data_IF_401703349239
#
_entry.id   IF_401703349239
#
_cell.length_a   1.000
_cell.length_b   1.000
_cell.length_c   1.000
_cell.angle_alpha   90.00
_cell.angle_beta   90.00
_cell.angle_gamma   90.00
#
_symmetry.space_group_name_H-M   'P 1'
#
loop_
_entity.id
_entity.type
_entity.pdbx_description
1 polymer ?
#
# COMPACT_ATOMS: atom_id res chain seq x y z
N UNK A 1 -3.84 -19.95 -12.93
CA UNK A 1 -3.28 -19.51 -11.77
C UNK A 1 -4.24 -18.08 -11.61
N UNK A 2 -4.87 -17.44 -10.43
CA UNK A 2 -5.82 -16.88 -9.89
C UNK A 2 -4.45 -15.66 -8.93
N UNK A 3 -4.69 -14.19 -9.14
CA UNK A 3 -3.66 -13.37 -8.49
C UNK A 3 -5.29 -12.59 -7.86
N UNK A 4 -5.08 -12.25 -6.48
CA UNK A 4 -5.86 -11.16 -6.16
C UNK A 4 -4.73 -9.86 -5.81
N UNK A 5 -5.44 -8.98 -6.73
CA UNK A 5 -4.40 -7.54 -6.91
C UNK A 5 -4.56 -6.83 -5.56
N UNK A 6 -5.30 -6.68 -4.44
CA UNK A 6 -5.86 -5.57 -3.89
C UNK A 6 -5.58 -6.30 -2.23
N UNK A 7 -4.86 -6.89 -1.40
CA UNK A 7 -4.42 -7.63 -0.16
C UNK A 7 -3.89 -6.56 0.57
N UNK A 8 -4.09 -7.10 2.22
CA UNK A 8 -3.24 -5.98 3.20
C UNK A 8 -2.86 -7.23 4.02
N UNK A 9 -1.53 -6.94 4.08
CA UNK A 9 -0.91 -7.60 5.87
C UNK A 9 -0.09 -6.91 5.91
N UNK A 10 0.03 -7.43 7.72
CA UNK A 10 0.86 -6.35 8.60
C UNK A 10 1.48 -7.07 9.29
N UNK A 11 3.21 -6.72 9.86
CA UNK A 11 3.64 -7.22 10.72
C UNK A 11 3.23 -7.79 12.39
N UNK A 12 2.99 -9.14 12.41
CA UNK A 12 2.46 -9.80 13.63
C UNK A 12 1.95 -8.99 14.78
N UNK A 13 2.94 -8.34 14.98
CA UNK A 13 3.40 -7.54 16.07
C UNK A 13 2.01 -6.53 15.91
N UNK A 14 1.48 -6.14 15.03
CA UNK A 14 0.93 -5.29 15.17
C UNK A 14 -0.76 -5.53 14.42
N UNK A 15 -0.74 -6.66 13.79
CA UNK A 15 -1.73 -7.17 12.80
C UNK A 15 -3.42 -6.94 13.12
N UNK A 16 -3.73 -7.93 14.67
CA UNK A 16 -4.60 -7.94 14.79
C UNK A 16 -5.19 -6.31 15.13
N UNK A 17 -4.14 -5.49 15.88
CA UNK A 17 -4.78 -3.68 16.40
C UNK A 17 -5.33 -3.22 14.36
N UNK A 18 -4.09 -3.35 13.82
CA UNK A 18 -4.73 -2.55 12.44
C UNK A 18 -5.67 -3.16 12.03
N UNK A 19 -6.09 -4.36 12.12
CA UNK A 19 -7.20 -4.86 11.58
C UNK A 19 -8.32 -4.27 12.34
N UNK A 20 -8.87 -4.24 13.86
CA UNK A 20 -9.62 -3.68 14.54
C UNK A 20 -9.59 -2.47 14.39
N UNK A 21 -8.70 -1.32 13.88
CA UNK A 21 -8.62 0.03 13.55
C UNK A 21 -9.44 -0.07 12.15
N UNK A 22 -9.06 -1.04 11.26
CA UNK A 22 -9.69 -0.63 9.83
C UNK A 22 -10.86 -0.88 9.87
N UNK A 23 -11.31 -1.95 10.81
CA UNK A 23 -12.58 -2.48 10.55
C UNK A 23 -13.70 -1.37 11.22
N UNK A 24 -12.85 -0.50 12.44
CA UNK A 24 -13.74 0.19 13.04
C UNK A 24 -13.65 1.69 12.59
N UNK A 25 -12.72 2.18 11.49
CA UNK A 25 -13.39 2.80 10.41
C UNK A 25 -13.63 3.00 9.30
N UNK A 26 -13.89 1.31 8.79
CA UNK A 26 -14.57 0.75 7.56
C UNK A 26 -16.51 0.60 7.95
N UNK A 27 -16.23 1.29 9.16
CA UNK A 27 -18.25 1.34 9.11
C UNK A 27 -18.24 -0.28 9.93
N UNK A 28 -17.40 -1.26 10.52
CA UNK A 28 -17.55 -2.35 11.06
C UNK A 28 -17.63 -3.20 10.14
N UNK A 29 -17.28 -3.24 8.90
CA UNK A 29 -16.94 -4.30 8.33
C UNK A 29 -15.91 -5.49 9.18
N UNK A 30 -16.84 -6.66 8.40
CA UNK A 30 -15.83 -8.02 9.62
C UNK A 30 -14.72 -8.19 8.43
N UNK A 31 -13.41 -8.43 9.52
CA UNK A 31 -11.99 -9.01 8.46
C UNK A 31 -12.02 -10.25 7.99
N UNK A 32 -11.40 -10.70 7.31
CA UNK A 32 -11.65 -11.89 6.54
C UNK A 32 -10.44 -12.64 7.25
N UNK A 33 -9.15 -12.11 7.61
CA UNK A 33 -7.98 -12.38 8.52
C UNK A 33 -7.75 -11.51 9.64
N UNK A 34 -7.05 -12.36 10.25
CA UNK A 34 -6.48 -11.45 11.31
C UNK A 34 -5.58 -10.14 11.34
N UNK A 35 -4.89 -9.79 9.89
CA UNK A 35 -3.89 -9.52 9.50
C UNK A 35 -2.71 -9.84 8.94
N UNK A 36 -2.15 -10.75 9.73
CA UNK A 36 -0.84 -11.29 9.72
C UNK A 36 -1.07 -11.99 8.25
N UNK A 37 0.45 -12.20 7.36
CA UNK A 37 0.86 -12.73 6.14
C UNK A 37 0.45 -14.83 6.62
N UNK A 38 0.79 -14.89 7.49
CA UNK A 38 0.05 -16.35 7.85
C UNK A 38 -1.28 -16.57 7.57
N UNK A 39 -2.09 -15.86 8.04
CA UNK A 39 -3.58 -15.97 7.95
C UNK A 39 -3.89 -15.86 6.54
N UNK A 40 -3.46 -14.28 6.08
CA UNK A 40 -3.57 -14.02 4.77
C UNK A 40 -3.06 -15.20 3.50
N UNK A 41 -2.41 -16.16 4.04
CA UNK A 41 -1.56 -17.45 3.10
C UNK A 41 -2.14 -18.38 3.51
N UNK A 42 -3.06 -18.52 4.61
CA UNK A 42 -4.57 -19.58 4.90
C UNK A 42 -5.50 -19.57 4.04
N UNK A 43 -5.98 -18.26 3.64
CA UNK A 43 -6.99 -17.66 3.13
C UNK A 43 -6.79 -17.92 1.78
N UNK A 44 -6.03 -17.56 1.20
CA UNK A 44 -5.49 -17.61 0.32
C UNK A 44 -5.65 -19.61 -0.56
N UNK A 45 -5.50 -20.57 0.33
CA UNK A 45 -5.50 -21.49 -0.02
C UNK A 45 -7.01 -21.87 -0.02
N UNK A 46 -7.80 -21.77 1.02
CA UNK A 46 -9.18 -21.71 0.91
C UNK A 46 -9.87 -21.31 -0.34
N UNK A 47 -9.18 -20.12 -0.55
CA UNK A 47 -9.99 -19.69 -2.15
C UNK A 47 -9.42 -20.01 -3.58
N UNK A 48 -8.22 -20.99 -3.50
CA UNK A 48 -7.26 -21.17 -4.71
C UNK A 48 -7.00 -19.86 -4.98
N UNK A 49 -6.13 -18.71 -4.30
CA UNK A 49 -5.54 -17.75 -4.78
C UNK A 49 -4.01 -18.69 -4.91
N UNK A 50 -3.75 -18.17 -6.06
CA UNK A 50 -2.34 -18.73 -6.06
C UNK A 50 -1.56 -17.36 -5.13
N UNK A 51 -1.37 -16.57 -6.10
CA UNK A 51 -0.84 -15.24 -5.55
C UNK A 51 -1.36 -13.70 -5.20
N UNK A 52 -1.19 -13.21 -3.97
CA UNK A 52 -1.65 -12.00 -3.26
C UNK A 52 -0.72 -11.02 -3.66
N UNK A 53 -0.72 -9.41 -4.17
CA UNK A 53 -0.43 -8.03 -4.27
C UNK A 53 -0.45 -7.84 -3.18
N UNK A 54 0.39 -7.79 -2.14
CA UNK A 54 0.20 -7.12 -0.98
C UNK A 54 0.16 -5.51 -0.92
N UNK A 55 -0.30 -4.92 -0.40
CA UNK A 55 -0.13 -3.27 -0.06
C UNK A 55 -0.13 -2.69 0.80
N UNK A 56 1.33 -2.23 0.88
CA UNK A 56 1.49 -1.85 2.28
C UNK A 56 1.02 -0.14 2.45
N UNK A 57 0.90 0.85 3.60
CA UNK A 57 0.87 2.69 3.12
C UNK A 57 1.45 2.39 4.56
N UNK A 58 2.78 4.07 3.73
CA UNK A 58 3.20 4.72 4.75
C UNK A 58 2.15 6.04 5.33
N UNK A 59 1.97 5.49 6.37
CA UNK A 59 0.79 7.00 6.86
C UNK A 59 1.19 8.13 7.07
N UNK A 60 2.21 8.10 7.73
CA UNK A 60 3.31 9.41 8.17
C UNK A 60 5.02 8.97 7.49
N UNK A 61 5.49 9.96 7.51
CA UNK A 61 6.60 10.12 6.78
C UNK A 61 8.09 8.86 7.50
N UNK A 62 7.59 8.83 9.08
CA UNK A 62 8.50 8.36 9.42
C UNK A 62 8.50 6.62 9.53
N UNK A 63 7.18 6.15 8.96
CA UNK A 63 7.09 4.43 8.76
C UNK A 63 7.19 4.39 7.20
N UNK A 64 7.58 5.07 6.45
CA UNK A 64 8.29 4.43 5.46
C UNK A 64 9.37 3.30 5.43
N UNK A 65 10.47 3.77 5.91
CA UNK A 65 11.04 2.37 6.09
C UNK A 65 10.87 1.11 6.75
N UNK A 66 10.37 1.46 7.77
CA UNK A 66 9.65 0.08 8.40
C UNK A 66 8.43 -0.56 7.48
N UNK A 67 7.53 0.02 6.94
CA UNK A 67 6.46 -0.84 6.00
C UNK A 67 7.23 -1.25 4.52
N UNK A 68 8.36 -0.77 3.98
CA UNK A 68 9.31 -1.19 2.90
C UNK A 68 10.22 -2.42 3.35
N UNK A 69 10.56 -2.30 4.79
CA UNK A 69 11.26 -3.60 5.07
C UNK A 69 10.32 -5.09 5.19
N UNK A 70 9.19 -4.67 5.67
CA UNK A 70 7.97 -5.75 5.93
C UNK A 70 7.82 -5.78 4.38
N UNK A 71 7.44 -4.88 3.54
CA UNK A 71 7.18 -5.84 1.82
C UNK A 71 8.24 -6.18 1.25
N UNK A 72 9.63 -6.02 1.33
CA UNK A 72 10.76 -6.78 1.31
C UNK A 72 10.58 -8.20 1.68
N UNK A 73 10.36 -8.04 3.21
CA UNK A 73 10.48 -9.49 3.76
C UNK A 73 9.65 -10.49 3.34
N UNK A 74 8.09 -9.76 3.00
CA UNK A 74 6.98 -10.53 2.06
C UNK A 74 7.40 -11.10 1.06
N UNK A 75 8.02 -10.15 0.08
CA UNK A 75 8.10 -10.51 -1.23
C UNK A 75 9.69 -11.82 -1.11
N UNK A 76 9.83 -12.28 -0.22
CA UNK A 76 10.73 -13.84 -0.57
C UNK A 76 9.91 -15.05 -0.51
N UNK A 77 8.75 -14.67 -0.11
CA UNK A 77 8.00 -15.54 0.04
C UNK A 77 7.07 -15.88 -1.47
N UNK A 78 6.82 -16.27 -2.65
CA UNK A 78 6.56 -16.65 -4.04
C UNK A 78 5.24 -16.33 -3.87
N UNK A 79 4.14 -16.60 -3.04
CA UNK A 79 3.04 -16.48 -2.70
C UNK A 79 2.46 -15.16 -3.07
N UNK A 80 3.69 -14.33 -2.82
CA UNK A 80 3.22 -13.03 -2.59
C UNK A 80 4.21 -12.16 -3.41
N UNK A 81 3.52 -11.09 -4.34
CA UNK A 81 3.84 -9.64 -4.78
C UNK A 81 4.02 -8.44 -3.89
N UNK A 82 4.67 -8.15 -2.83
CA UNK A 82 4.34 -6.88 -2.07
C UNK A 82 5.07 -5.89 -3.35
N UNK A 83 3.74 -4.74 -2.68
CA UNK A 83 3.90 -3.21 -3.07
C UNK A 83 4.86 -2.42 -1.87
N UNK A 84 5.67 -1.62 -2.54
CA UNK A 84 6.41 -0.20 -1.15
C UNK A 84 5.31 0.62 -1.06
N UNK A 85 5.97 1.49 -0.46
CA UNK A 85 4.96 2.99 -0.29
C UNK A 85 5.93 3.97 0.41
N UNK A 86 5.61 5.00 -0.11
CA UNK A 86 6.73 6.08 0.59
C UNK A 86 5.52 7.50 0.58
N UNK A 87 5.65 8.18 1.65
CA UNK A 87 4.73 9.59 1.98
C UNK A 87 5.29 10.59 1.03
N UNK A 88 4.33 11.09 0.38
CA UNK A 88 4.94 12.53 -0.40
C UNK A 88 5.69 13.24 0.81
N UNK A 89 6.04 13.64 2.24
CA UNK A 89 6.10 14.68 2.89
C UNK A 89 7.46 13.70 3.81
N UNK A 90 7.82 13.02 3.18
CA UNK A 90 9.57 11.77 3.58
C UNK A 90 10.48 12.71 2.63
N UNK A 91 11.56 13.47 3.59
CA UNK A 91 12.28 13.64 2.91
C UNK A 91 13.65 13.04 2.07
N UNK A 92 13.49 11.75 2.17
CA UNK A 92 14.37 10.58 1.74
C UNK A 92 13.23 9.84 0.93
N UNK A 93 12.64 10.56 0.51
CA UNK A 93 11.35 9.71 -0.54
C UNK A 93 11.94 9.38 -1.88
N UNK A 94 12.43 10.23 -2.64
CA UNK A 94 13.14 9.45 -3.70
C UNK A 94 14.03 8.47 -3.37
N UNK A 95 15.06 8.68 -2.37
CA UNK A 95 15.95 7.74 -2.03
C UNK A 95 15.28 6.05 -1.84
N UNK A 96 14.07 6.23 -1.06
CA UNK A 96 13.49 5.11 -0.41
C UNK A 96 12.52 4.32 -1.99
N UNK A 97 12.23 5.20 -2.56
CA UNK A 97 11.83 4.54 -4.27
C UNK A 97 13.38 3.43 -4.74
N UNK A 98 14.40 4.43 -4.79
CA UNK A 98 15.19 3.59 -5.26
C UNK A 98 15.78 2.52 -4.84
N UNK A 99 15.67 2.24 -3.16
CA UNK A 99 15.66 1.27 -2.37
C UNK A 99 14.94 0.34 -2.21
N UNK A 100 13.78 0.88 -2.69
CA UNK A 100 12.36 -0.07 -2.79
C UNK A 100 12.61 -1.09 -4.18
N UNK A 101 13.26 -0.44 -5.44
CA UNK A 101 13.35 -1.02 -6.98
C UNK A 101 14.88 -1.88 -6.52
N UNK A 102 15.31 -1.18 -5.93
CA UNK A 102 16.97 -1.93 -5.72
C UNK A 102 16.59 -3.68 -4.97
N UNK A 103 15.77 -3.68 -4.11
CA UNK A 103 15.27 -4.72 -3.46
C UNK A 103 14.39 -5.33 -4.21
N UNK A 104 13.32 -4.86 -5.32
CA UNK A 104 12.75 -6.06 -6.33
C UNK A 104 11.84 -5.97 -6.66
N UNK A 105 10.80 -5.05 -5.51
CA UNK A 105 9.57 -4.80 -5.54
C UNK A 105 9.29 -3.76 -6.65
N UNK A 106 7.93 -4.47 -7.21
CA UNK A 106 6.98 -4.20 -8.88
C UNK A 106 6.67 -2.98 -8.38
N UNK A 107 6.31 -2.19 -7.67
CA UNK A 107 5.50 -1.00 -7.39
C UNK A 107 5.41 -0.50 -6.15
N UNK A 108 4.53 0.80 -5.83
CA UNK A 108 4.60 0.98 -4.84
C UNK A 108 2.71 1.51 -4.86
N UNK A 109 2.39 1.56 -3.55
CA UNK A 109 1.27 1.77 -3.33
C UNK A 109 1.18 3.13 -2.41
N UNK A 110 0.04 4.11 -3.28
CA UNK A 110 -0.64 5.30 -2.10
C UNK A 110 -1.90 5.17 -2.10
N UNK A 111 -2.44 6.22 -0.78
CA UNK A 111 -3.21 6.26 -0.44
C UNK A 111 -3.17 7.51 0.23
N UNK A 112 -4.35 8.63 -0.79
CA UNK A 112 -4.27 9.99 -0.57
C UNK A 112 -4.89 10.63 0.37
N UNK A 113 -5.82 9.68 1.02
CA UNK A 113 -6.32 10.18 2.18
C UNK A 113 -5.89 9.82 3.58
N UNK A 114 -5.28 8.66 3.42
CA UNK A 114 -4.42 8.47 4.77
C UNK A 114 -2.80 9.38 4.83
N UNK A 115 -2.75 10.04 3.82
CA UNK A 115 -1.47 10.43 3.18
C UNK A 115 -1.34 12.02 3.16
N UNK A 116 -2.49 12.46 3.07
CA UNK A 116 -2.90 13.81 3.21
C UNK A 116 -2.41 14.53 1.92
N UNK A 117 -2.85 14.08 0.79
CA UNK A 117 -2.32 14.53 -0.22
C UNK A 117 -3.47 14.45 -1.50
N UNK A 118 -3.54 14.92 -2.34
CA UNK A 118 -4.09 15.16 -3.92
C UNK A 118 -2.97 14.39 -4.97
N UNK A 119 -4.11 13.83 -5.53
CA UNK A 119 -2.98 12.86 -6.36
C UNK A 119 -1.86 14.04 -7.60
N UNK A 120 -2.80 14.71 -7.80
CA UNK A 120 -2.19 15.97 -8.89
C UNK A 120 -1.14 17.28 -8.19
N UNK A 121 -1.10 17.07 -6.65
CA UNK A 121 -0.37 17.84 -5.73
C UNK A 121 1.19 18.34 -6.72
N UNK A 122 1.68 19.59 -6.94
CA UNK A 122 3.01 19.29 -7.42
C UNK A 122 4.13 18.76 -6.68
N UNK A 123 4.00 18.85 -5.13
CA UNK A 123 4.77 17.81 -4.68
C UNK A 123 5.09 16.31 -5.23
N UNK A 124 4.26 15.90 -6.04
CA UNK A 124 3.82 14.78 -6.37
C UNK A 124 4.50 14.07 -7.47
N UNK A 125 5.16 15.30 -8.59
CA UNK A 125 5.49 14.86 -9.66
C UNK A 125 7.00 14.85 -9.79
N UNK A 126 7.79 15.18 -8.76
CA UNK A 126 9.46 14.62 -8.39
C UNK A 126 9.55 12.99 -8.21
N UNK A 127 8.24 12.81 -7.25
CA UNK A 127 7.93 10.97 -7.26
C UNK A 127 7.44 10.34 -8.07
N UNK A 128 6.64 10.66 -9.05
CA UNK A 128 6.23 10.38 -10.11
C UNK A 128 7.66 10.12 -11.39
N UNK A 129 7.82 10.93 -11.38
CA UNK A 129 9.28 11.19 -12.66
C UNK A 129 10.15 10.11 -11.93
N UNK A 130 10.45 9.80 -10.74
CA UNK A 130 11.78 8.78 -10.17
C UNK A 130 10.95 7.40 -10.11
N UNK A 131 9.71 7.30 -9.86
CA UNK A 131 8.89 5.75 -10.18
C UNK A 131 8.96 5.64 -11.36
N UNK A 132 8.42 6.34 -12.43
CA UNK A 132 8.67 6.25 -13.81
C UNK A 132 9.78 6.17 -14.67
N UNK A 133 11.20 6.49 -14.13
CA UNK A 133 12.47 6.33 -14.46
C UNK A 133 12.84 4.89 -13.69
N UNK A 134 12.48 4.49 -12.78
CA UNK A 134 12.50 2.78 -12.09
C UNK A 134 11.91 2.03 -12.14
N UNK A 135 10.63 2.30 -13.31
CA UNK A 135 9.56 1.13 -14.00
C UNK A 135 8.99 0.92 -13.32
N UNK A 136 8.86 1.36 -12.07
CA UNK A 136 8.01 0.87 -10.92
C UNK A 136 6.49 1.30 -11.02
N UNK A 137 4.92 0.42 -11.38
CA UNK A 137 4.03 -0.05 -11.37
C UNK A 137 3.38 1.51 -10.28
N UNK A 138 2.33 2.21 -10.15
CA UNK A 138 2.02 3.20 -9.22
C UNK A 138 0.78 2.67 -9.02
N UNK A 139 -0.22 2.27 -7.47
CA UNK A 139 -1.21 1.89 -7.75
C UNK A 139 -1.88 3.10 -6.47
N UNK A 140 -2.92 3.45 -6.73
CA UNK A 140 -3.70 4.36 -5.55
C UNK A 140 -4.54 3.25 -5.43
N UNK A 141 -5.38 3.90 -3.92
CA UNK A 141 -6.53 4.18 -3.25
C UNK A 141 -7.54 4.87 -3.81
N UNK A 142 -8.55 4.78 -4.58
CA UNK A 142 -9.14 6.14 -6.40
C UNK A 142 -10.43 5.93 -5.69
N UNK A 143 -11.37 7.14 -5.36
CA UNK A 143 -12.40 7.07 -5.22
C UNK A 143 -13.06 7.43 -3.56
N UNK A 144 -14.24 6.98 -3.33
CA UNK A 144 -14.96 7.59 -1.88
C UNK A 144 -13.89 6.13 -0.83
N UNK A 145 -13.40 6.97 0.19
CA UNK A 145 -12.57 6.01 1.24
C UNK A 145 -14.14 6.09 3.01
N UNK A 146 -14.52 5.06 3.31
CA UNK A 146 -15.90 4.86 4.33
C UNK A 146 -14.90 5.83 5.30
N UNK A 147 -14.02 5.88 5.72
CA UNK A 147 -13.02 6.10 6.52
C UNK A 147 -13.24 7.76 7.16
N UNK A 148 -13.36 8.14 6.01
CA UNK A 148 -12.94 9.90 5.40
C UNK A 148 -14.13 10.57 5.11
N UNK A 149 -14.53 11.98 5.80
CA UNK A 149 -15.11 12.63 5.51
C UNK A 149 -15.01 13.48 3.85
N UNK A 150 -15.53 14.70 3.09
CA UNK A 150 -15.16 14.90 2.20
C UNK A 150 -14.25 16.14 2.97
N UNK A 151 -13.30 17.41 2.01
CA UNK A 151 -13.50 16.86 0.70
C UNK A 151 -12.44 15.38 0.34
N UNK A 152 -12.99 14.60 -0.88
CA UNK A 152 -11.91 13.53 -1.16
C UNK A 152 -10.86 13.52 -2.22
N UNK A 153 -9.52 13.17 -1.92
CA UNK A 153 -8.19 13.43 -2.00
C UNK A 153 -7.84 12.62 -3.96
N UNK A 154 -8.87 11.65 -3.60
CA UNK A 154 -8.28 10.69 -4.97
C UNK A 154 -9.44 10.64 -5.95
N UNK A 155 -10.32 11.65 -5.73
CA UNK A 155 -11.01 11.61 -7.22
C UNK A 155 -10.78 11.50 -8.49
N UNK A 156 -11.40 10.88 -9.37
CA UNK A 156 -11.17 10.86 -10.51
C UNK A 156 -10.50 11.91 -11.86
N UNK A 157 -11.05 13.38 -11.28
CA UNK A 157 -10.34 14.47 -11.80
C UNK A 157 -9.40 15.13 -11.08
N UNK A 158 -8.59 14.25 -9.87
CA UNK A 158 -7.56 14.21 -9.42
C UNK A 158 -6.50 13.32 -10.04
N UNK A 159 -6.88 12.44 -10.45
CA UNK A 159 -6.13 11.21 -10.75
C UNK A 159 -6.10 11.60 -12.59
N UNK A 160 -6.93 11.85 -13.24
CA UNK A 160 -6.44 12.31 -14.49
C UNK A 160 -5.81 13.51 -14.76
N UNK A 161 -5.35 14.69 -13.51
CA UNK A 161 -4.30 15.24 -13.89
C UNK A 161 -3.11 15.33 -13.06
N UNK A 162 -2.53 13.72 -12.59
CA UNK A 162 -1.45 13.44 -12.30
C UNK A 162 -0.46 13.38 -13.07
#
# INVERSE_FOLDING_TARGET
>A
MLIDFHTHAFPEKIASRAVGKLSYEGGGLMPQTDGSAVSLKEQMKQDGVDISVVLGIATNPRQQHSVNDFAMALNRDPAFVAFGSVHPDAPDALEELERIHAAGLKGVKFHPEYQHFYANDEKMKPIYRKISQLGLITLFHAGHDYGFPPPYHAMPEHLLRA
#
